data_IF_598963795196
#
_entry.id   IF_598963795196
#
_cell.length_a   1.000
_cell.length_b   1.000
_cell.length_c   1.000
_cell.angle_alpha   90.00
_cell.angle_beta   90.00
_cell.angle_gamma   90.00
#
_symmetry.space_group_name_H-M   'P 1'
#
loop_
_entity.id
_entity.type
_entity.pdbx_description
1 polymer ?
#
# COMPACT_ATOMS: atom_id res chain seq x y z
N UNK A 1 -13.85 21.56 12.07
CA UNK A 1 -15.34 21.23 12.65
C UNK A 1 -15.65 21.07 14.12
N UNK A 2 -16.11 22.23 14.92
CA UNK A 2 -16.00 22.16 16.53
C UNK A 2 -16.34 20.84 16.68
N UNK A 3 -16.24 19.85 17.90
CA UNK A 3 -15.91 19.22 18.71
C UNK A 3 -17.51 19.20 19.17
N UNK A 4 -18.31 17.89 18.73
CA UNK A 4 -19.64 18.03 19.43
C UNK A 4 -19.92 17.75 20.92
N UNK A 5 -18.71 17.05 21.64
CA UNK A 5 -18.68 17.45 22.85
C UNK A 5 -17.70 18.37 24.07
N UNK A 6 -16.72 18.83 22.91
CA UNK A 6 -16.05 19.80 23.56
C UNK A 6 -16.10 21.06 22.43
N UNK A 7 -16.26 22.01 23.30
CA UNK A 7 -16.03 23.53 22.88
C UNK A 7 -15.12 24.12 22.16
N UNK A 8 -13.69 23.54 23.11
CA UNK A 8 -12.80 24.35 22.57
C UNK A 8 -11.83 23.21 22.02
N UNK A 9 -12.24 22.39 21.58
CA UNK A 9 -11.70 21.43 20.34
C UNK A 9 -12.04 21.56 18.95
N UNK A 10 -11.51 21.31 18.52
CA UNK A 10 -11.72 21.37 16.55
C UNK A 10 -11.37 20.26 15.91
N UNK A 11 -12.21 19.50 15.38
CA UNK A 11 -11.22 18.12 14.21
C UNK A 11 -11.30 19.09 12.65
N UNK A 12 -10.06 18.21 12.59
CA UNK A 12 -9.82 18.10 10.84
C UNK A 12 -10.68 17.76 9.90
N UNK A 13 -11.35 18.56 9.23
CA UNK A 13 -12.89 18.01 8.08
C UNK A 13 -11.91 17.39 6.74
N UNK A 14 -10.83 17.41 6.66
CA UNK A 14 -10.49 17.23 5.81
C UNK A 14 -9.10 15.70 5.45
N UNK A 15 -10.06 14.46 5.59
CA UNK A 15 -9.70 12.96 5.67
C UNK A 15 -8.57 12.97 4.45
N UNK A 16 -7.66 12.74 4.50
CA UNK A 16 -6.56 12.12 3.11
C UNK A 16 -7.10 10.72 2.44
N UNK A 17 -6.87 10.20 1.80
CA UNK A 17 -6.82 8.48 1.09
C UNK A 17 -5.92 7.73 2.12
N UNK A 18 -4.83 8.03 2.63
CA UNK A 18 -4.21 7.42 3.71
C UNK A 18 -4.92 7.11 4.83
N UNK A 19 -6.23 7.14 5.31
CA UNK A 19 -6.89 6.96 6.23
C UNK A 19 -8.16 5.97 6.21
N UNK A 20 -8.26 5.85 4.40
CA UNK A 20 -8.82 4.80 4.05
C UNK A 20 -8.15 3.54 3.48
N UNK A 21 -6.97 4.01 2.92
CA UNK A 21 -6.12 2.75 2.84
C UNK A 21 -5.58 2.11 4.35
N UNK A 22 -5.52 2.59 4.98
CA UNK A 22 -5.37 2.39 6.66
C UNK A 22 -6.23 1.25 7.08
N UNK A 23 -7.43 1.83 6.87
CA UNK A 23 -8.70 1.12 7.56
C UNK A 23 -8.99 0.38 6.93
N UNK A 24 -8.57 -0.06 4.92
CA UNK A 24 -8.66 -1.01 4.28
C UNK A 24 -8.03 -1.90 3.65
N UNK A 25 -6.57 -2.06 5.04
CA UNK A 25 -5.78 -2.99 5.25
C UNK A 25 -5.72 -3.51 6.44
N UNK A 26 -6.16 -2.69 7.36
CA UNK A 26 -6.18 -3.40 8.60
C UNK A 26 -7.35 -4.17 9.50
N UNK A 27 -8.78 -3.54 8.92
CA UNK A 27 -10.20 -4.08 9.41
C UNK A 27 -10.02 -5.59 8.36
N UNK A 28 -9.80 -5.38 7.20
CA UNK A 28 -9.64 -6.96 6.94
C UNK A 28 -9.38 -8.15 7.35
N UNK A 29 -7.85 -8.11 8.39
CA UNK A 29 -6.96 -8.35 8.80
C UNK A 29 -7.62 -8.76 10.20
N UNK A 30 -8.34 -7.57 10.78
CA UNK A 30 -9.03 -8.02 12.30
C UNK A 30 -10.17 -8.90 11.93
N UNK A 31 -10.96 -8.57 10.48
CA UNK A 31 -11.91 -10.18 10.68
C UNK A 31 -11.64 -10.73 10.52
N UNK A 32 -10.25 -11.51 10.22
CA UNK A 32 -10.28 -12.44 9.61
C UNK A 32 -9.04 -13.56 10.67
N UNK A 33 -8.13 -12.47 11.54
CA UNK A 33 -7.17 -13.13 12.28
C UNK A 33 -7.81 -12.83 13.35
N UNK A 34 -8.69 -11.67 13.82
CA UNK A 34 -8.60 -11.38 15.76
C UNK A 34 -10.45 -11.66 16.09
N UNK A 35 -11.34 -11.86 15.25
CA UNK A 35 -12.42 -12.12 15.22
C UNK A 35 -13.16 -13.54 15.55
N UNK A 36 -13.45 -13.81 16.88
CA UNK A 36 -13.80 -15.13 17.68
C UNK A 36 -15.02 -15.48 17.34
N UNK A 37 -15.89 -14.94 16.74
CA UNK A 37 -17.44 -15.08 15.76
C UNK A 37 -18.12 -13.67 14.93
N UNK A 38 -19.20 -13.94 14.20
CA UNK A 38 -19.63 -13.63 13.42
C UNK A 38 -20.24 -11.72 14.04
N UNK A 39 -20.29 -11.79 15.08
CA UNK A 39 -20.75 -10.39 15.47
C UNK A 39 -19.53 -9.59 15.28
N UNK A 40 -18.26 -10.24 15.45
CA UNK A 40 -16.98 -9.36 16.01
C UNK A 40 -16.57 -9.20 14.31
N UNK A 41 -16.77 -10.35 13.49
CA UNK A 41 -16.60 -9.50 12.23
C UNK A 41 -17.47 -9.13 11.40
N UNK A 42 -18.62 -8.50 11.56
CA UNK A 42 -19.41 -7.42 11.18
C UNK A 42 -19.10 -6.45 11.44
N UNK A 43 -18.55 -6.07 13.42
CA UNK A 43 -18.38 -5.20 13.36
C UNK A 43 -16.75 -4.45 13.04
N UNK A 44 -15.92 -5.42 12.62
CA UNK A 44 -14.63 -5.22 12.42
C UNK A 44 -14.85 -4.76 10.70
N UNK A 45 -15.87 -5.10 9.85
CA UNK A 45 -16.25 -4.74 8.64
C UNK A 45 -17.09 -3.73 8.28
N UNK A 46 -17.96 -3.50 9.36
CA UNK A 46 -18.87 -2.10 8.72
C UNK A 46 -18.52 -1.32 8.31
N UNK A 47 -17.48 -0.50 8.88
CA UNK A 47 -16.73 0.46 8.45
C UNK A 47 -15.97 0.83 7.05
N UNK A 48 -15.14 -0.33 6.34
CA UNK A 48 -14.97 -0.73 5.34
C UNK A 48 -16.09 -0.48 4.24
N UNK A 49 -16.77 -1.14 4.73
CA UNK A 49 -18.03 -1.19 3.77
C UNK A 49 -18.56 0.14 3.37
N UNK A 50 -19.09 0.79 4.17
CA UNK A 50 -19.31 2.04 4.36
C UNK A 50 -18.52 3.26 3.52
N UNK A 51 -17.31 3.03 3.72
CA UNK A 51 -16.30 3.96 3.35
C UNK A 51 -16.60 4.12 1.63
N UNK A 52 -16.16 2.51 1.35
CA UNK A 52 -16.19 1.95 0.13
C UNK A 52 -17.63 2.29 -0.52
N UNK A 53 -18.87 2.27 0.05
CA UNK A 53 -20.09 2.59 -0.83
C UNK A 53 -20.32 3.84 -0.84
N UNK A 54 -20.07 4.97 0.05
CA UNK A 54 -19.62 6.06 -0.05
C UNK A 54 -19.21 6.63 -0.82
N UNK A 55 -17.80 6.27 -1.31
CA UNK A 55 -17.15 6.23 -2.27
C UNK A 55 -17.94 6.35 -3.78
N UNK A 56 -18.17 4.79 -3.59
CA UNK A 56 -18.69 4.59 -5.22
C UNK A 56 -20.24 5.45 -5.04
N UNK A 57 -20.79 5.48 -4.04
CA UNK A 57 -22.32 6.55 -4.18
C UNK A 57 -22.51 8.09 -4.92
N UNK A 58 -20.63 8.91 -4.36
CA UNK A 58 -20.08 9.92 -4.22
C UNK A 58 -19.48 10.38 -6.15
N UNK A 59 -19.85 9.15 -7.17
CA UNK A 59 -18.51 9.51 -7.85
C UNK A 59 -17.25 9.11 -8.34
N UNK A 60 -16.94 8.64 -7.04
CA UNK A 60 -15.68 8.06 -6.57
C UNK A 60 -15.10 9.34 -6.13
N UNK A 61 -15.38 9.65 -5.00
CA UNK A 61 -14.97 10.64 -4.58
C UNK A 61 -15.20 10.90 -3.04
N UNK A 62 -14.25 10.98 -1.72
CA UNK A 62 -14.65 11.13 -0.31
C UNK A 62 -14.97 12.44 -0.18
N UNK A 63 -16.24 12.23 -0.29
CA UNK A 63 -17.18 13.60 0.22
C UNK A 63 -16.90 13.30 1.67
N UNK A 64 -16.57 14.77 2.38
CA UNK A 64 -16.51 15.56 3.59
C UNK A 64 -17.73 16.47 4.20
N UNK A 65 -17.43 16.79 5.34
CA UNK A 65 -18.98 17.19 6.21
C UNK A 65 -19.10 18.88 5.46
N UNK A 66 -18.26 19.27 4.87
CA UNK A 66 -18.34 20.43 4.35
C UNK A 66 -19.14 19.93 2.43
N UNK A 67 -19.79 18.56 2.30
CA UNK A 67 -19.98 18.70 1.04
C UNK A 67 -19.35 18.78 -0.09
N UNK A 68 -17.76 18.75 -0.41
CA UNK A 68 -17.25 19.04 -1.04
C UNK A 68 -16.08 17.58 -0.95
N UNK A 69 -15.73 17.29 -2.01
CA UNK A 69 -14.37 16.06 -1.78
C UNK A 69 -13.33 16.93 -1.23
N UNK A 70 -12.53 15.44 -0.42
CA UNK A 70 -11.86 16.19 0.28
C UNK A 70 -10.66 16.11 -0.34
N UNK A 71 -9.45 17.19 -0.57
CA UNK A 71 -7.98 17.07 -1.15
C UNK A 71 -7.42 15.85 -1.57
N UNK A 72 -7.27 14.89 -0.64
CA UNK A 72 -6.79 13.89 -1.59
C UNK A 72 -7.76 12.55 -1.63
N UNK A 73 -9.15 12.63 -1.31
CA UNK A 73 -10.24 11.13 -1.53
C UNK A 73 -10.47 11.85 -2.78
N UNK A 74 -9.65 10.99 -4.08
CA UNK A 74 -10.40 11.42 -5.53
C UNK A 74 -9.78 10.20 -5.95
N UNK A 75 -10.80 9.38 -6.22
CA UNK A 75 -10.86 7.90 -7.12
C UNK A 75 -11.71 8.14 -8.46
N UNK A 76 -11.71 9.55 -9.00
CA UNK A 76 -12.44 9.84 -10.07
C UNK A 76 -11.64 9.77 -11.46
N UNK A 77 -12.37 9.06 -12.32
CA UNK A 77 -11.58 9.09 -13.60
C UNK A 77 -11.78 9.43 -14.04
N UNK A 78 -12.45 10.75 -14.70
CA UNK A 78 -12.53 11.86 -15.01
C UNK A 78 -11.12 12.92 -14.18
N UNK A 79 -11.30 12.76 -13.26
CA UNK A 79 -10.22 13.73 -12.47
C UNK A 79 -8.70 12.87 -12.65
N UNK A 80 -8.63 11.77 -12.23
CA UNK A 80 -7.10 11.39 -12.33
C UNK A 80 -6.65 11.22 -14.00
N UNK A 81 -7.57 10.33 -14.79
CA UNK A 81 -7.01 10.41 -15.94
C UNK A 81 -6.67 11.40 -17.14
N UNK A 82 -7.93 12.58 -16.69
CA UNK A 82 -7.89 13.68 -18.16
C UNK A 82 -6.82 15.04 -17.37
N UNK A 83 -6.83 15.22 -16.03
CA UNK A 83 -6.01 16.15 -15.41
C UNK A 83 -4.80 15.96 -15.27
N UNK A 84 -3.84 16.18 -15.84
CA UNK A 84 -2.22 16.31 -15.27
C UNK A 84 -1.61 16.52 -14.17
N UNK A 85 -2.44 17.18 -13.41
CA UNK A 85 -2.22 17.51 -11.77
C UNK A 85 -2.03 15.95 -11.30
N UNK A 86 -3.07 14.94 -11.47
CA UNK A 86 -2.97 13.98 -10.83
C UNK A 86 -2.22 12.58 -11.91
N UNK A 87 -1.28 13.05 -12.76
CA UNK A 87 -0.78 11.87 -13.60
C UNK A 87 0.08 11.22 -12.90
N UNK A 88 0.74 11.95 -11.49
CA UNK A 88 1.66 11.23 -10.61
C UNK A 88 1.08 9.86 -9.99
N UNK A 89 0.17 10.59 -9.31
CA UNK A 89 -0.78 9.67 -8.99
C UNK A 89 -1.65 8.98 -9.07
N UNK A 90 -1.75 8.73 -10.56
CA UNK A 90 -2.80 7.97 -11.12
C UNK A 90 -2.74 6.65 -10.94
N UNK A 91 -1.56 6.19 -10.96
CA UNK A 91 -1.59 4.52 -10.91
C UNK A 91 -2.10 4.36 -9.61
N UNK A 92 -1.37 4.90 -8.79
CA UNK A 92 -1.75 4.83 -7.04
C UNK A 92 -3.25 5.16 -6.53
N UNK A 93 -4.16 5.76 -7.24
CA UNK A 93 -5.66 6.09 -6.92
C UNK A 93 -5.87 5.07 -7.55
N UNK A 94 -5.52 4.88 -8.55
CA UNK A 94 -6.37 3.61 -9.58
C UNK A 94 -6.04 2.37 -9.02
N UNK A 95 -5.35 2.04 -7.95
CA UNK A 95 -5.09 0.83 -7.74
C UNK A 95 -5.52 0.80 -6.08
N UNK A 96 -5.60 2.10 -5.34
CA UNK A 96 -6.10 1.82 -4.21
C UNK A 96 -8.07 1.64 -4.69
N UNK A 97 -8.69 2.48 -5.45
CA UNK A 97 -10.21 2.20 -5.41
C UNK A 97 -10.16 0.82 -5.65
N UNK A 98 -9.62 0.19 -6.89
CA UNK A 98 -9.84 -1.02 -7.25
C UNK A 98 -9.57 -2.60 -6.00
N UNK A 99 -8.81 -1.50 -5.06
CA UNK A 99 -8.34 -2.55 -3.91
C UNK A 99 -9.78 -2.07 -2.73
N UNK A 100 -9.97 -1.82 -2.84
CA UNK A 100 -11.04 -1.10 -1.84
C UNK A 100 -12.51 -1.38 -2.43
N UNK A 101 -12.65 -2.04 -3.44
CA UNK A 101 -14.00 -1.93 -4.32
C UNK A 101 -13.60 -4.18 -4.53
N UNK A 102 -12.91 -4.40 -4.62
CA UNK A 102 -12.54 -5.62 -4.51
C UNK A 102 -12.71 -6.60 -3.59
N UNK A 103 -11.84 -5.96 -2.79
CA UNK A 103 -11.83 -6.49 -1.06
C UNK A 103 -13.29 -6.32 -0.34
N UNK A 104 -14.07 -4.86 -0.95
CA UNK A 104 -15.36 -4.73 -0.34
C UNK A 104 -16.49 -5.79 -0.77
N UNK A 105 -15.95 -6.19 -2.12
CA UNK A 105 -16.92 -7.56 -2.33
C UNK A 105 -16.73 -8.84 -2.11
N UNK A 106 -15.32 -8.88 -1.72
CA UNK A 106 -15.29 -10.35 -1.59
C UNK A 106 -16.14 -10.85 -0.31
N UNK A 107 -15.98 -9.68 0.70
CA UNK A 107 -17.16 -10.39 1.96
C UNK A 107 -18.17 -9.50 2.06
N UNK A 108 -18.66 -8.66 1.21
CA UNK A 108 -20.26 -8.68 1.20
C UNK A 108 -21.16 -8.92 0.39
N UNK A 109 -20.66 -9.53 -1.06
CA UNK A 109 -21.27 -10.28 -2.21
C UNK A 109 -22.02 -8.72 -2.76
N UNK A 110 -21.99 -7.87 -2.24
CA UNK A 110 -22.62 -6.85 -3.16
C UNK A 110 -22.34 -6.52 -4.49
N UNK A 111 -22.91 -7.07 -5.63
CA UNK A 111 -22.48 -6.91 -6.90
C UNK A 111 -22.25 -5.70 -7.27
N UNK A 112 -22.70 -4.44 -6.90
CA UNK A 112 -22.22 -3.02 -7.13
C UNK A 112 -20.95 -2.73 -6.98
N UNK A 113 -20.32 -3.15 -6.15
CA UNK A 113 -18.66 -3.10 -5.85
C UNK A 113 -17.55 -3.77 -6.94
N UNK A 114 -18.35 -5.27 -7.30
CA UNK A 114 -17.61 -5.65 -8.83
C UNK A 114 -17.94 -5.49 -10.40
N UNK A 115 -19.46 -4.35 -10.53
CA UNK A 115 -19.37 -4.13 -11.14
C UNK A 115 -19.04 -2.62 -11.17
N UNK A 116 -18.59 -1.60 -10.66
CA UNK A 116 -17.99 -0.45 -10.33
C UNK A 116 -16.26 -0.91 -10.61
N UNK A 117 -16.20 -1.64 -10.10
CA UNK A 117 -14.55 -2.45 -10.45
C UNK A 117 -14.24 -2.29 -12.15
N UNK A 118 -15.36 -3.25 -12.62
CA UNK A 118 -15.32 -3.52 -14.20
C UNK A 118 -15.63 -1.99 -14.85
N UNK A 119 -16.54 -1.46 -14.18
CA UNK A 119 -16.79 -0.14 -15.06
C UNK A 119 -15.42 0.30 -15.06
N UNK A 120 -14.43 0.74 -13.81
CA UNK A 120 -12.93 1.69 -14.12
C UNK A 120 -12.48 0.53 -14.72
N UNK A 121 -12.38 -0.60 -15.03
CA UNK A 121 -11.10 -1.40 -15.79
C UNK A 121 -11.45 -1.08 -17.07
N UNK A 122 -13.13 -1.15 -17.99
CA UNK A 122 -13.43 -1.82 -18.84
C UNK A 122 -13.39 0.13 -19.87
N UNK A 123 -13.83 0.76 -19.38
CA UNK A 123 -14.28 2.41 -19.90
C UNK A 123 -12.79 3.35 -19.57
N UNK A 124 -12.19 3.15 -18.40
CA UNK A 124 -11.65 4.09 -18.30
C UNK A 124 -10.20 3.54 -17.87
N UNK A 125 -9.94 2.23 -17.89
CA UNK A 125 -7.98 1.25 -18.24
C UNK A 125 -7.65 1.69 -16.67
N UNK A 126 -8.30 1.63 -15.52
CA UNK A 126 -7.82 1.48 -14.38
C UNK A 126 -6.53 0.19 -14.01
N UNK A 127 -7.01 -0.94 -14.78
CA UNK A 127 -5.89 -1.61 -14.96
C UNK A 127 -4.83 -1.61 -15.55
N UNK A 128 -4.56 -0.15 -16.63
CA UNK A 128 -3.44 -0.11 -17.53
C UNK A 128 -2.74 1.17 -16.44
N UNK A 129 -3.31 1.66 -15.85
CA UNK A 129 -3.04 3.05 -14.94
C UNK A 129 -2.06 1.36 -13.55
N UNK A 130 -2.24 0.63 -13.56
CA UNK A 130 -1.33 -0.16 -12.57
C UNK A 130 0.01 -0.11 -12.97
N UNK A 131 0.40 -0.61 -14.20
CA UNK A 131 1.95 -0.60 -15.18
C UNK A 131 2.89 0.61 -14.94
N UNK A 132 1.99 1.75 -14.44
CA UNK A 132 2.77 2.69 -14.00
C UNK A 132 2.35 3.16 -12.66
N UNK A 133 1.90 2.08 -11.85
CA UNK A 133 1.65 2.92 -10.05
C UNK A 133 3.35 3.52 -9.98
N UNK A 134 3.93 3.03 -9.90
CA UNK A 134 5.48 4.54 -9.51
C UNK A 134 6.01 4.98 -10.80
N UNK A 135 5.69 5.97 -10.98
CA UNK A 135 6.08 6.69 -12.16
C UNK A 135 7.35 7.29 -11.69
N UNK A 136 8.33 6.81 -12.74
CA UNK A 136 10.14 6.62 -12.92
C UNK A 136 10.57 7.68 -12.98
N UNK A 137 9.88 8.76 -12.72
CA UNK A 137 10.85 10.39 -13.22
C UNK A 137 11.62 10.54 -11.94
N UNK A 138 12.70 11.26 -12.47
CA UNK A 138 13.81 11.63 -11.84
C UNK A 138 13.76 12.21 -10.25
N UNK A 139 12.63 13.44 -10.64
CA UNK A 139 12.39 14.26 -9.83
C UNK A 139 11.07 13.58 -8.45
N UNK A 140 10.36 12.90 -9.18
CA UNK A 140 9.23 11.96 -8.79
C UNK A 140 9.44 10.82 -7.62
N UNK A 141 9.68 11.48 -6.29
CA UNK A 141 10.22 10.78 -5.58
C UNK A 141 9.12 10.94 -3.72
N UNK A 142 8.09 10.33 -3.89
CA UNK A 142 7.14 9.98 -2.57
C UNK A 142 7.02 9.15 -2.22
N UNK A 143 7.52 9.19 -0.40
CA UNK A 143 7.88 8.12 0.15
C UNK A 143 6.53 7.93 0.58
N UNK A 144 5.50 8.82 1.08
CA UNK A 144 4.27 8.32 1.38
C UNK A 144 3.60 7.20 0.12
N UNK A 145 3.49 7.48 -1.03
CA UNK A 145 2.95 7.66 -1.64
C UNK A 145 3.40 5.70 -1.70
N UNK A 146 4.08 5.47 -1.80
CA UNK A 146 5.01 4.21 -1.73
C UNK A 146 4.23 3.10 -0.63
N UNK A 147 4.48 3.69 0.48
CA UNK A 147 3.08 3.19 1.72
C UNK A 147 2.27 2.76 1.43
N UNK A 148 1.37 3.72 0.55
CA UNK A 148 0.19 3.97 0.53
C UNK A 148 -0.06 2.64 -0.86
N UNK A 149 1.23 2.68 -1.81
CA UNK A 149 1.20 1.53 -2.98
C UNK A 149 0.98 0.13 -2.27
N UNK A 150 2.35 0.12 -1.89
CA UNK A 150 2.07 -1.41 -1.41
C UNK A 150 1.25 -1.94 -0.33
N UNK A 151 0.47 -0.93 0.53
CA UNK A 151 -0.64 -1.67 1.22
C UNK A 151 -1.79 -1.71 0.54
N UNK A 152 -2.36 -0.81 -0.19
CA UNK A 152 -3.24 -1.01 -1.65
C UNK A 152 -3.07 -2.66 -2.58
N UNK A 153 -1.31 -2.86 -2.97
CA UNK A 153 -1.00 -3.72 -3.15
C UNK A 153 -1.30 -5.11 -2.76
N UNK A 154 -1.17 -5.47 -1.13
CA UNK A 154 -1.34 -6.09 -0.44
C UNK A 154 -3.02 -6.34 -0.23
N UNK A 155 -3.98 -5.33 0.24
CA UNK A 155 -5.35 -5.28 0.25
C UNK A 155 -6.19 -5.62 -1.39
N UNK A 156 -5.71 -5.49 -2.15
CA UNK A 156 -6.11 -5.93 -3.55
C UNK A 156 -5.83 -7.65 -3.63
N UNK A 157 -4.48 -8.43 -3.38
CA UNK A 157 -4.27 -9.51 -3.20
C UNK A 157 -5.28 -10.23 -2.24
N UNK A 158 -5.49 -9.79 -0.62
CA UNK A 158 -6.14 -10.41 -0.01
C UNK A 158 -7.29 -10.25 -0.89
N UNK A 159 -8.02 -9.46 -1.43
CA UNK A 159 -9.40 -9.62 -1.88
C UNK A 159 -9.58 -10.47 -2.63
N UNK A 160 -8.48 -10.94 -3.79
CA UNK A 160 -8.16 -12.17 -4.57
C UNK A 160 -8.59 -13.49 -3.38
N UNK A 161 -7.50 -13.06 -2.68
CA UNK A 161 -7.78 -14.48 -1.41
C UNK A 161 -9.07 -14.87 -0.60
N UNK A 162 -9.45 -13.89 -0.58
CA UNK A 162 -11.24 -13.82 -0.05
C UNK A 162 -12.21 -14.26 -0.83
N UNK A 163 -12.00 -13.93 -2.19
CA UNK A 163 -12.74 -14.08 -3.42
C UNK A 163 -13.10 -15.66 -3.24
N UNK A 164 -11.97 -16.19 -3.27
CA UNK A 164 -11.55 -17.79 -4.07
C UNK A 164 -12.20 -18.60 -2.60
N UNK A 165 -11.84 -18.28 -1.43
CA UNK A 165 -11.75 -18.67 0.07
C UNK A 165 -13.61 -18.37 0.90
N UNK A 166 -14.12 -17.35 0.11
CA UNK A 166 -15.25 -16.64 0.73
C UNK A 166 -16.62 -17.64 0.69
N UNK A 167 -17.16 -17.63 1.93
CA UNK A 167 -18.38 -18.14 1.97
C UNK A 167 -19.80 -17.91 1.64
N UNK A 168 -19.27 -16.73 1.70
CA UNK A 168 -20.91 -15.67 1.47
C UNK A 168 -20.70 -15.41 -0.06
N UNK A 169 -19.86 -15.51 -1.01
CA UNK A 169 -20.70 -15.80 -2.43
C UNK A 169 -20.70 -16.92 -3.01
N UNK A 170 -21.26 -16.66 -4.22
CA UNK A 170 -22.30 -18.00 -4.49
C UNK A 170 -20.99 -18.72 -5.42
N UNK A 171 -20.88 -19.90 -6.42
CA UNK A 171 -19.96 -20.30 -7.52
C UNK A 171 -19.91 -18.93 -8.43
N UNK A 172 -21.37 -18.82 -8.79
CA UNK A 172 -21.30 -17.70 -9.80
C UNK A 172 -20.31 -16.38 -9.86
N UNK A 173 -21.25 -15.74 -8.79
CA UNK A 173 -20.44 -14.90 -7.97
C UNK A 173 -18.86 -14.69 -7.96
N UNK A 174 -18.43 -15.86 -7.38
CA UNK A 174 -16.98 -16.34 -7.34
C UNK A 174 -16.24 -16.27 -8.67
N UNK A 175 -16.65 -16.87 -10.03
CA UNK A 175 -16.65 -16.84 -11.36
C UNK A 175 -16.86 -15.69 -11.88
N UNK A 176 -17.52 -14.74 -11.49
CA UNK A 176 -17.24 -13.08 -12.29
C UNK A 176 -16.43 -12.43 -11.96
N UNK A 177 -16.22 -13.04 -10.58
CA UNK A 177 -15.17 -12.06 -9.96
C UNK A 177 -13.73 -12.63 -10.40
N UNK A 178 -13.84 -13.34 -10.70
CA UNK A 178 -12.18 -14.73 -11.02
C UNK A 178 -11.74 -13.86 -12.35
N UNK A 179 -12.68 -13.61 -13.47
CA UNK A 179 -12.57 -13.05 -14.77
C UNK A 179 -11.79 -11.54 -14.67
N UNK A 180 -12.12 -10.83 -13.90
CA UNK A 180 -11.31 -9.01 -13.06
C UNK A 180 -10.46 -9.75 -12.72
N UNK A 181 -10.31 -10.30 -11.47
CA UNK A 181 -8.63 -10.82 -11.05
C UNK A 181 -7.76 -10.97 -11.94
N UNK A 182 -7.83 -12.17 -12.45
CA UNK A 182 -7.18 -13.02 -13.83
C UNK A 182 -6.49 -11.57 -14.78
N UNK A 183 -7.37 -10.52 -15.19
CA UNK A 183 -7.18 -9.56 -16.27
C UNK A 183 -5.87 -8.44 -15.27
N UNK A 184 -6.35 -8.11 -14.01
CA UNK A 184 -5.87 -7.46 -13.07
C UNK A 184 -4.50 -7.72 -12.88
N UNK A 185 -4.35 -9.42 -12.37
CA UNK A 185 -3.45 -10.02 -12.13
C UNK A 185 -2.06 -9.48 -12.67
N UNK A 186 -2.16 -9.64 -14.32
CA UNK A 186 -1.22 -9.64 -15.06
C UNK A 186 -0.52 -7.56 -14.96
N UNK A 187 -1.08 -6.79 -15.16
CA UNK A 187 -1.11 -5.48 -15.39
C UNK A 187 -0.36 -5.35 -13.38
N UNK A 188 -1.33 -5.52 -12.47
CA UNK A 188 -0.66 -5.70 -11.18
C UNK A 188 1.13 -5.78 -10.99
N UNK A 189 1.29 -6.91 -11.48
CA UNK A 189 2.36 -7.84 -11.36
C UNK A 189 3.45 -6.92 -12.16
N UNK A 190 3.27 -6.39 -13.29
CA UNK A 190 4.09 -5.38 -14.21
C UNK A 190 4.44 -4.28 -13.04
N UNK A 191 3.60 -2.96 -12.98
CA UNK A 191 3.37 -2.12 -11.57
C UNK A 191 4.76 -2.89 -10.41
N UNK A 192 4.30 -3.35 -9.64
CA UNK A 192 4.45 -4.35 -8.49
C UNK A 192 6.16 -4.21 -8.42
N UNK A 193 6.44 -4.85 -10.13
CA UNK A 193 7.84 -4.88 -10.13
C UNK A 193 8.79 -3.95 -11.15
N UNK A 194 8.39 -2.92 -11.27
CA UNK A 194 8.08 -1.67 -10.97
C UNK A 194 8.89 -0.85 -10.11
N UNK A 195 7.97 -0.78 -8.82
CA UNK A 195 7.79 -0.29 -7.95
C UNK A 195 9.20 -0.63 -7.20
N UNK A 196 9.03 -2.10 -7.01
CA UNK A 196 10.21 -2.86 -6.36
C UNK A 196 11.37 -2.83 -6.85
N UNK A 197 11.87 -2.70 -8.41
CA UNK A 197 12.89 -2.72 -8.90
C UNK A 197 13.42 -1.09 -7.76
N UNK A 198 13.11 -0.30 -7.21
CA UNK A 198 13.44 0.79 -6.81
C UNK A 198 13.14 1.13 -5.29
N UNK A 199 12.17 0.10 -4.96
CA UNK A 199 12.09 -0.17 -3.40
C UNK A 199 13.04 -1.15 -2.67
N UNK A 200 13.36 -2.27 -3.35
CA UNK A 200 14.15 -3.11 -3.00
C UNK A 200 15.69 -2.51 -2.54
N UNK A 201 16.39 -1.77 -3.12
CA UNK A 201 17.22 -0.51 -2.64
C UNK A 201 17.33 -0.40 -1.00
N UNK A 202 16.37 -0.01 -0.82
CA UNK A 202 16.16 0.11 0.39
C UNK A 202 16.30 -0.83 1.69
N UNK A 203 16.16 -1.82 1.59
CA UNK A 203 16.08 -3.69 2.11
C UNK A 203 14.89 -3.59 3.24
N UNK A 204 14.19 -2.66 3.05
CA UNK A 204 12.58 -2.80 3.46
C UNK A 204 12.02 -4.11 4.37
N UNK A 205 12.12 -4.13 5.49
CA UNK A 205 11.29 -5.49 5.38
C UNK A 205 9.55 -5.39 4.79
N UNK A 206 9.42 -4.20 5.15
CA UNK A 206 8.01 -3.97 4.93
C UNK A 206 7.46 -4.30 3.50
N UNK A 207 8.39 -3.35 2.63
CA UNK A 207 8.48 -3.53 1.19
C UNK A 207 8.57 -5.11 0.66
N UNK A 208 9.47 -5.71 1.31
CA UNK A 208 9.78 -7.20 1.07
C UNK A 208 8.71 -8.23 1.03
N UNK A 209 7.86 -7.81 2.63
CA UNK A 209 7.42 -9.17 2.81
C UNK A 209 5.67 -9.27 1.96
N UNK A 210 5.53 -7.42 2.06
CA UNK A 210 4.28 -7.39 0.87
C UNK A 210 4.42 -8.02 -0.50
N UNK A 211 5.94 -7.47 -0.98
CA UNK A 211 6.14 -8.04 -2.36
C UNK A 211 6.11 -9.06 -2.60
N UNK A 212 6.76 -10.26 -1.41
CA UNK A 212 5.94 -11.52 -1.56
C UNK A 212 4.83 -12.39 -1.51
N UNK A 213 4.13 -11.28 -0.42
CA UNK A 213 2.87 -11.89 -0.70
C UNK A 213 2.31 -11.35 -1.78
N UNK A 214 2.14 -10.50 -2.33
CA UNK A 214 1.66 -10.16 -3.40
C UNK A 214 1.93 -10.74 -5.17
N UNK A 215 3.48 -11.42 -4.85
CA UNK A 215 3.87 -11.36 -5.89
C UNK A 215 3.39 -13.22 -6.33
N UNK A 216 3.05 -13.89 -5.03
CA UNK A 216 2.66 -15.12 -4.84
C UNK A 216 3.87 -16.32 -4.69
N UNK A 217 4.70 -15.57 -3.84
CA UNK A 217 6.25 -16.72 -3.57
C UNK A 217 6.11 -17.02 -2.09
N UNK A 218 4.94 -16.46 -0.94
CA UNK A 218 4.88 -17.03 -0.08
C UNK A 218 3.80 -17.93 -0.42
N UNK A 219 3.37 -18.62 1.15
CA UNK A 219 2.10 -20.38 1.00
C UNK A 219 0.49 -20.12 0.93
N UNK A 220 0.33 -18.79 1.40
CA UNK A 220 -0.79 -18.03 1.02
C UNK A 220 -1.49 -17.69 -0.20
N UNK A 221 -0.42 -16.86 -1.09
CA UNK A 221 -1.01 -16.54 -2.08
C UNK A 221 -0.64 -17.19 -3.00
N UNK A 222 0.21 -18.27 -2.69
CA UNK A 222 0.66 -19.64 -4.30
C UNK A 222 0.09 -19.64 -5.24
N UNK A 223 -1.48 -20.16 -4.70
CA UNK A 223 -2.23 -20.92 -5.42
C UNK A 223 -2.90 -19.64 -6.19
N UNK A 224 -3.12 -18.31 -6.08
CA UNK A 224 -3.75 -17.72 -6.43
C UNK A 224 -2.87 -17.42 -8.21
N UNK A 225 -1.64 -17.73 -8.23
CA UNK A 225 -0.94 -17.65 -9.00
C UNK A 225 -0.07 -18.77 -10.03
N UNK A 226 -0.64 -19.27 -9.61
CA UNK A 226 -0.39 -20.98 -10.04
C UNK A 226 -0.64 -21.52 -11.46
N UNK A 227 0.48 -20.83 -12.21
CA UNK A 227 -0.08 -21.20 -13.62
C UNK A 227 -0.41 -22.16 -14.36
N UNK A 228 -2.33 -21.88 -15.10
CA UNK A 228 -2.51 -22.98 -15.87
C UNK A 228 -2.25 -23.31 -17.39
N UNK A 229 -0.79 -23.91 -16.91
CA UNK A 229 0.06 -24.59 -18.33
C UNK A 229 -0.81 -23.61 -19.69
N UNK A 230 -0.04 -22.09 -20.10
CA UNK A 230 0.83 -22.30 -21.14
C UNK A 230 1.63 -21.02 -20.80
N UNK A 231 2.52 -20.57 -21.76
CA UNK A 231 3.29 -19.34 -21.73
C UNK A 231 4.04 -19.02 -20.16
N UNK A 232 5.41 -18.66 -20.41
CA UNK A 232 6.30 -18.16 -19.80
C UNK A 232 7.19 -16.77 -20.14
N UNK A 233 6.81 -16.18 -19.04
CA UNK A 233 7.25 -14.80 -19.18
C UNK A 233 7.53 -13.66 -17.49
N UNK A 234 6.33 -13.93 -16.75
CA UNK A 234 6.26 -13.47 -15.73
C UNK A 234 7.14 -14.40 -14.49
N UNK A 235 8.17 -14.43 -14.36
CA UNK A 235 8.67 -15.27 -12.99
C UNK A 235 8.74 -14.04 -12.70
N UNK A 236 8.47 -13.70 -10.92
CA UNK A 236 8.81 -12.38 -10.53
C UNK A 236 10.31 -12.15 -10.51
N UNK A 237 10.68 -10.53 -10.83
CA UNK A 237 12.24 -10.53 -11.01
C UNK A 237 12.21 -9.89 -9.86
N UNK A 238 12.72 -10.71 -8.25
CA UNK A 238 13.14 -10.60 -7.42
C UNK A 238 12.88 -12.15 -6.56
N UNK A 239 13.81 -12.74 -6.06
CA UNK A 239 13.61 -13.51 -4.91
C UNK A 239 13.06 -13.34 -3.71
N UNK A 240 12.33 -13.86 -2.88
CA UNK A 240 12.10 -13.76 -1.54
C UNK A 240 12.90 -14.20 -0.84
N UNK A 241 13.69 -15.40 -1.60
CA UNK A 241 15.09 -15.52 -0.30
C UNK A 241 16.01 -14.84 0.06
N UNK A 242 16.54 -13.95 -1.25
CA UNK A 242 17.22 -12.68 -1.08
C UNK A 242 16.77 -11.54 -0.56
N UNK A 243 15.20 -11.19 -0.60
CA UNK A 243 14.57 -10.03 0.44
C UNK A 243 14.44 -10.33 1.85
N UNK A 244 14.06 -11.75 2.18
CA UNK A 244 14.27 -11.80 3.26
C UNK A 244 15.46 -11.78 4.07
N UNK A 245 16.74 -12.15 3.38
CA UNK A 245 17.70 -11.83 4.31
C UNK A 245 17.89 -10.54 3.99
N UNK A 246 17.82 -9.41 3.19
CA UNK A 246 17.68 -8.05 3.72
C UNK A 246 16.83 -7.90 4.52
N UNK A 247 15.50 -8.23 4.83
CA UNK A 247 14.41 -8.04 5.95
C UNK A 247 15.20 -8.23 7.26
N UNK A 248 15.82 -8.97 7.07
CA UNK A 248 16.75 -10.08 8.54
C UNK A 248 17.84 -9.01 8.72
N UNK A 249 18.60 -8.48 7.99
CA UNK A 249 19.43 -7.56 7.99
C UNK A 249 18.89 -6.15 8.61
N UNK A 250 18.42 -5.87 7.84
CA UNK A 250 17.28 -4.33 8.04
C UNK A 250 16.69 -4.87 10.12
N UNK A 251 15.90 -5.57 10.46
CA UNK A 251 15.63 -5.48 11.47
C UNK A 251 17.08 -5.81 12.48
N UNK A 252 17.47 -6.53 12.39
CA UNK A 252 19.16 -6.88 13.48
C UNK A 252 19.42 -5.28 13.66
N UNK A 253 19.28 -4.44 12.69
CA UNK A 253 20.25 -3.12 13.11
C UNK A 253 18.87 -2.08 12.90
N UNK A 254 17.46 -2.55 13.44
CA UNK A 254 16.67 -1.43 13.95
C UNK A 254 17.18 -0.92 15.22
N UNK A 255 16.99 0.57 15.11
CA UNK A 255 17.70 1.02 16.54
C UNK A 255 16.37 0.62 17.91
N UNK A 256 17.34 0.11 18.96
CA UNK A 256 16.17 -0.32 20.03
C UNK A 256 15.68 1.68 20.85
N UNK A 257 16.18 2.29 20.96
CA UNK A 257 16.00 3.49 20.75
C UNK A 257 15.01 4.40 20.10
N UNK A 258 13.76 4.36 20.14
CA UNK A 258 12.88 5.33 19.30
C UNK A 258 12.83 6.92 19.79
N UNK A 259 13.57 6.94 20.15
CA UNK A 259 13.73 8.39 20.30
C UNK A 259 14.35 8.69 18.93
N UNK A 260 14.33 10.10 18.32
CA UNK A 260 14.47 10.45 16.85
C UNK A 260 16.28 11.58 17.09
N UNK A 261 16.95 10.74 17.76
CA UNK A 261 18.17 11.55 17.97
C UNK A 261 18.70 12.20 16.84
N UNK A 262 19.19 13.48 16.78
CA UNK A 262 19.63 14.27 15.85
C UNK A 262 21.09 13.48 15.44
N UNK A 263 20.89 13.21 13.77
CA UNK A 263 22.21 12.36 13.22
C UNK A 263 22.83 13.77 12.08
N UNK A 264 24.08 13.75 11.94
CA UNK A 264 24.36 14.27 10.64
C UNK A 264 26.01 13.30 9.45
N UNK A 265 25.30 12.67 9.38
CA UNK A 265 26.08 12.02 8.45
C UNK A 265 26.68 12.38 7.04
N UNK A 266 26.23 13.74 6.59
CA UNK A 266 26.73 14.53 5.54
C UNK A 266 28.26 14.87 5.60
N UNK A 267 28.59 14.77 6.52
CA UNK A 267 30.36 14.80 6.97
C UNK A 267 31.07 13.79 6.83
N UNK A 268 30.17 12.92 6.47
CA UNK A 268 31.05 11.67 6.60
C UNK A 268 31.69 11.35 5.28
N UNK A 269 32.82 11.11 5.34
CA UNK A 269 33.77 11.09 4.22
C UNK A 269 33.69 9.54 3.22
N UNK A 270 33.01 8.95 4.25
CA UNK A 270 32.84 7.54 3.62
C UNK A 270 31.48 7.25 2.66
N UNK A 271 30.38 8.33 2.44
CA UNK A 271 29.28 8.38 2.51
C UNK A 271 29.51 8.82 0.81
N UNK A 272 28.75 7.90 0.01
CA UNK A 272 28.87 8.84 -1.45
C UNK A 272 27.26 9.95 -1.64
N UNK A 273 27.48 10.63 -1.91
CA UNK A 273 26.69 11.79 -2.11
C UNK A 273 25.63 11.18 -3.39
N UNK A 274 24.45 11.31 -3.25
CA UNK A 274 23.61 11.15 -4.67
C UNK A 274 23.45 12.88 -5.41
N UNK A 275 24.26 13.26 -6.08
CA UNK A 275 24.65 14.44 -6.43
C UNK A 275 23.02 14.53 -8.17
N UNK A 276 22.15 15.22 -7.29
CA UNK A 276 21.08 15.33 -8.20
C UNK A 276 21.35 15.71 -9.22
N UNK A 277 20.26 15.40 -10.28
CA UNK A 277 20.16 15.51 -11.72
C UNK A 277 19.11 16.96 -11.10
N UNK A 278 19.52 18.33 -10.77
CA UNK A 278 18.74 19.26 -10.50
C UNK A 278 17.21 19.23 -10.03
N UNK A 279 16.81 18.13 -9.33
CA UNK A 279 15.29 17.80 -8.86
C UNK A 279 14.89 18.87 -7.74
N UNK A 280 16.18 18.96 -6.86
CA UNK A 280 16.03 19.74 -5.49
C UNK A 280 17.36 19.88 -4.84
N UNK A 281 18.17 20.68 -3.56
CA UNK A 281 19.13 20.67 -3.03
C UNK A 281 19.35 19.87 -1.67
N UNK A 282 18.49 18.76 -1.67
CA UNK A 282 18.59 17.42 -0.69
C UNK A 282 20.27 17.16 -0.68
N UNK A 283 20.20 16.67 0.30
CA UNK A 283 21.59 15.86 0.82
C UNK A 283 21.34 14.57 1.13
N UNK A 284 21.31 14.26 -0.18
CA UNK A 284 21.28 12.58 0.04
C UNK A 284 22.19 11.57 -0.57
N UNK A 285 22.20 10.61 0.45
CA UNK A 285 23.23 9.08 -0.21
C UNK A 285 22.78 8.56 -1.38
N UNK A 286 23.61 8.09 -1.93
CA UNK A 286 23.99 7.21 -3.19
C UNK A 286 22.94 5.92 -2.75
N UNK A 287 23.23 5.28 -1.84
CA UNK A 287 23.06 4.11 -1.14
C UNK A 287 22.31 4.10 0.20
N UNK A 288 21.21 3.95 0.48
CA UNK A 288 20.66 3.84 2.03
C UNK A 288 21.74 3.42 3.07
N UNK A 289 21.49 4.45 4.32
CA UNK A 289 22.67 4.17 5.70
C UNK A 289 21.90 2.92 6.14
N UNK A 290 22.50 1.53 7.01
CA UNK A 290 22.34 1.25 7.93
C UNK A 290 21.13 2.29 8.81
N UNK A 291 19.92 1.08 8.85
CA UNK A 291 18.70 2.18 10.19
C UNK A 291 19.65 2.59 11.55
N UNK A 292 20.69 1.38 12.10
CA UNK A 292 21.00 1.51 13.14
C UNK A 292 21.93 3.13 12.84
N UNK A 293 22.71 3.41 11.28
CA UNK A 293 23.26 4.85 11.59
C UNK A 293 22.82 6.03 11.02
N UNK A 294 20.90 6.04 11.09
CA UNK A 294 20.39 7.13 10.41
C UNK A 294 19.63 7.57 11.65
N UNK A 295 18.68 8.45 11.76
CA UNK A 295 17.37 9.10 12.14
C UNK A 295 16.11 8.19 11.97
N UNK A 296 15.40 7.70 13.38
CA UNK A 296 14.08 6.93 13.65
C UNK A 296 13.65 7.26 12.20
N UNK A 297 13.35 6.80 11.13
CA UNK A 297 12.11 6.52 10.09
C UNK A 297 11.22 5.73 9.94
N UNK A 298 10.04 6.25 9.22
CA UNK A 298 8.94 5.66 9.18
C UNK A 298 9.13 4.86 7.48
N UNK A 299 8.16 4.34 6.96
CA UNK A 299 8.26 3.97 5.69
C UNK A 299 8.18 4.29 4.96
N UNK A 300 7.05 5.98 5.40
CA UNK A 300 6.70 6.64 4.29
C UNK A 300 8.39 7.85 4.48
N UNK A 301 9.51 7.73 4.96
CA UNK A 301 10.17 8.64 5.27
C UNK A 301 11.49 7.99 4.28
N UNK A 302 12.17 9.56 3.83
CA UNK A 302 13.32 9.39 2.88
C UNK A 302 14.87 8.73 3.87
N UNK A 303 14.88 7.16 3.50
CA UNK A 303 15.71 6.34 3.77
C UNK A 303 17.22 6.83 2.95
N UNK A 304 17.18 7.66 2.18
CA UNK A 304 18.44 8.49 1.77
C UNK A 304 18.99 9.60 2.73
N UNK A 305 18.30 10.24 3.13
CA UNK A 305 18.79 11.61 3.68
C UNK A 305 19.61 11.27 5.13
N UNK A 306 20.38 11.94 4.49
CA UNK A 306 22.00 11.74 5.50
C UNK A 306 21.74 12.74 6.67
N UNK A 307 21.12 13.91 7.19
CA UNK A 307 20.99 14.77 8.36
C UNK A 307 19.65 15.02 9.06
N UNK A 308 19.28 14.32 9.59
CA UNK A 308 18.04 14.47 9.74
C UNK A 308 17.72 14.23 12.02
N UNK A 309 16.58 14.00 12.75
CA UNK A 309 16.52 14.40 13.76
C UNK A 309 16.54 15.40 15.27
N UNK A 310 16.28 15.56 15.76
CA UNK A 310 15.96 16.59 16.79
C UNK A 310 15.95 16.46 18.37
N UNK A 311 16.04 14.92 18.22
CA UNK A 311 15.98 14.76 20.26
C UNK A 311 14.80 15.10 20.44
N UNK A 312 13.37 15.56 19.95
CA UNK A 312 12.39 16.02 21.20
C UNK A 312 10.95 14.87 20.89
N UNK A 313 11.21 14.00 20.04
CA UNK A 313 10.06 12.98 20.10
C UNK A 313 10.54 11.83 19.92
N UNK A 314 9.45 10.29 20.14
CA UNK A 314 9.99 9.30 20.35
C UNK A 314 8.66 8.27 19.22
N UNK A 315 9.01 8.24 18.17
CA UNK A 315 8.76 7.45 16.82
C UNK A 315 7.95 5.86 17.54
N UNK A 316 6.77 5.63 17.02
CA UNK A 316 6.27 3.97 17.35
C UNK A 316 6.67 3.21 16.90
N UNK A 317 6.37 1.84 17.76
CA UNK A 317 7.43 0.55 17.26
C UNK A 317 6.71 -0.56 15.85
N UNK A 318 5.25 0.55 15.77
CA UNK A 318 4.24 -0.31 14.89
C UNK A 318 5.20 -0.71 13.64
N UNK A 319 6.29 0.26 12.94
CA UNK A 319 7.03 -0.26 11.98
C UNK A 319 7.59 -1.44 11.94
N UNK A 320 8.53 -1.39 12.83
CA UNK A 320 9.09 -2.64 13.21
C UNK A 320 8.65 -3.48 13.27
N UNK A 321 7.12 -3.81 14.44
CA UNK A 321 6.16 -4.35 14.56
C UNK A 321 5.50 -5.24 13.47
N UNK A 322 5.11 -4.57 12.44
CA UNK A 322 4.26 -4.95 11.27
C UNK A 322 5.09 -5.75 10.37
N UNK A 323 6.49 -5.05 10.42
CA UNK A 323 7.40 -5.77 9.46
C UNK A 323 7.83 -7.19 9.91
N UNK A 324 8.40 -7.32 11.12
CA UNK A 324 8.53 -8.42 11.77
C UNK A 324 7.81 -9.41 11.93
N UNK A 325 6.35 -9.29 12.35
CA UNK A 325 5.09 -10.18 12.39
C UNK A 325 4.82 -10.32 11.12
N UNK A 326 5.04 -9.27 9.68
CA UNK A 326 4.19 -10.02 8.19
C UNK A 326 5.34 -10.62 7.99
N UNK A 327 6.95 -10.69 8.33
CA UNK A 327 8.20 -11.61 7.37
C UNK A 327 7.38 -12.99 8.52
N UNK A 328 7.18 -13.09 9.72
CA UNK A 328 7.07 -13.90 10.76
C UNK A 328 5.95 -14.98 10.02
N UNK A 329 4.81 -14.11 9.73
CA UNK A 329 3.80 -15.29 9.53
C UNK A 329 3.86 -15.45 7.93
N UNK A 330 4.17 -15.05 7.24
CA UNK A 330 4.68 -15.57 5.84
C UNK A 330 5.88 -16.25 5.70
N UNK A 331 6.38 -16.71 7.08
CA UNK A 331 7.73 -17.60 7.47
C UNK A 331 8.76 -17.58 6.40
N UNK A 332 9.31 -15.63 6.53
CA UNK A 332 10.49 -15.17 5.99
C UNK A 332 11.57 -14.99 6.81
N UNK A 333 11.56 -15.45 8.07
CA UNK A 333 12.45 -14.92 8.97
C UNK A 333 13.68 -16.71 9.38
N UNK A 334 13.23 -17.61 8.69
CA UNK A 334 13.84 -18.96 8.90
C UNK A 334 13.25 -19.59 10.15
#
# INVERSE_FOLDING_TARGET
HPSPINSTLQFKGDTSSDEIVGHEFVYPLVHDLLAENDDERQRAYILPYKITDHILTHNWYLIGENHTHTTWGIWNPIQINEDSFYQETRGLNSLQILAFLVQTYAYSGDERFLAGANLLVDFYQYDVNLINEKTIAVCDNSFSDDELAYLSYFTLVHGFHTVASSTVLTPDQKQHAQTLIERLSEYMKIGLNLSHKYKQMEKSPFYNFIYCYVSGQVNETRQLFRKRSVSSSASSDFDCSSLSMDGVWYLRRWPLELINWQQFNSDRLDVLINVPAACDSSKESLTPLPPDERSTQLWNSGVYDLDDGNGLYEEYPASYLLSYWGMRYFNLLG
#
